data_IF_045370584442
#
_entry.id   IF_045370584442
#
_cell.length_a   1.000
_cell.length_b   1.000
_cell.length_c   1.000
_cell.angle_alpha   90.00
_cell.angle_beta   90.00
_cell.angle_gamma   90.00
#
_symmetry.space_group_name_H-M   'P 1'
#
loop_
_entity.id
_entity.type
_entity.pdbx_description
1 polymer ?
#
# COMPACT_ATOMS: atom_id res chain seq x y z
N UNK A 1 25.28 -18.07 -30.19
CA UNK A 1 23.95 -17.48 -29.80
C UNK A 1 23.98 -17.70 -28.14
N UNK A 2 24.10 -17.55 -27.30
CA UNK A 2 23.96 -17.81 -25.87
C UNK A 2 24.30 -16.47 -25.32
N UNK A 3 23.11 -15.76 -25.55
CA UNK A 3 22.61 -15.13 -24.46
C UNK A 3 21.12 -15.44 -23.65
N UNK A 4 21.54 -16.07 -22.69
CA UNK A 4 20.54 -15.71 -21.85
C UNK A 4 21.24 -16.49 -20.08
N UNK A 5 20.70 -15.23 -19.44
CA UNK A 5 20.52 -15.15 -18.07
C UNK A 5 22.08 -15.02 -17.49
N UNK A 6 22.86 -13.77 -17.04
CA UNK A 6 24.00 -13.61 -16.43
C UNK A 6 23.05 -12.75 -15.10
N UNK A 7 22.67 -13.64 -13.62
CA UNK A 7 22.10 -13.27 -12.58
C UNK A 7 23.29 -11.73 -12.12
N UNK A 8 22.76 -10.49 -12.25
CA UNK A 8 23.06 -9.12 -11.81
C UNK A 8 23.74 -9.88 -10.12
N UNK A 9 25.20 -9.21 -10.18
CA UNK A 9 25.77 -9.39 -8.93
C UNK A 9 25.41 -8.29 -7.87
N UNK A 10 25.57 -8.73 -6.70
CA UNK A 10 25.19 -8.27 -5.61
C UNK A 10 25.67 -7.05 -5.32
N UNK A 11 26.67 -7.23 -6.13
CA UNK A 11 27.70 -5.59 -6.09
C UNK A 11 27.44 -4.28 -7.14
N UNK A 12 26.71 -4.66 -7.94
CA UNK A 12 25.72 -3.53 -8.85
C UNK A 12 24.47 -3.12 -8.41
N UNK A 13 24.49 -2.14 -7.65
CA UNK A 13 22.88 -1.23 -7.03
C UNK A 13 23.15 -0.15 -8.12
N UNK A 14 23.26 -0.52 -9.35
CA UNK A 14 23.06 0.62 -10.33
C UNK A 14 22.31 1.40 -10.71
N UNK A 15 20.74 0.82 -10.68
CA UNK A 15 19.40 0.96 -11.30
C UNK A 15 18.21 1.65 -10.25
N UNK A 16 18.43 1.27 -9.16
CA UNK A 16 17.47 1.37 -8.04
C UNK A 16 17.85 2.74 -7.26
N UNK A 17 16.53 3.76 -7.55
CA UNK A 17 16.44 4.76 -7.29
C UNK A 17 16.60 5.21 -5.53
N UNK A 18 17.05 6.30 -5.32
CA UNK A 18 17.45 6.99 -3.72
C UNK A 18 15.19 7.28 -3.03
N UNK A 19 15.30 6.71 -2.26
CA UNK A 19 14.17 7.29 -1.87
C UNK A 19 13.95 9.20 -1.66
N UNK A 20 12.21 9.26 -2.19
CA UNK A 20 10.88 8.47 -2.64
C UNK A 20 10.89 8.14 -4.20
N UNK A 21 11.11 6.32 -3.71
CA UNK A 21 11.34 5.96 -5.53
C UNK A 21 9.48 6.34 -6.41
N UNK A 22 10.39 5.87 -7.89
CA UNK A 22 8.89 6.17 -8.71
C UNK A 22 8.76 5.13 -9.54
N UNK A 23 9.93 4.56 -9.10
CA UNK A 23 10.13 2.47 -9.72
C UNK A 23 10.64 1.45 -8.72
N UNK A 24 10.18 0.62 -8.95
CA UNK A 24 11.30 -0.47 -8.41
C UNK A 24 10.95 -0.34 -6.81
N UNK A 25 9.61 -0.13 -6.51
CA UNK A 25 9.15 0.20 -5.27
C UNK A 25 8.64 -1.32 -4.56
N UNK A 26 9.04 -1.58 -3.14
CA UNK A 26 8.52 -2.38 -2.49
C UNK A 26 7.85 -2.02 -1.74
N UNK A 27 6.76 -2.92 -1.47
CA UNK A 27 5.51 -3.25 -0.41
C UNK A 27 5.63 -3.92 0.40
N UNK A 28 6.01 -3.55 1.47
CA UNK A 28 5.52 -4.67 2.46
C UNK A 28 4.04 -5.07 3.12
N UNK A 29 3.67 -6.10 3.91
CA UNK A 29 2.64 -6.26 4.04
C UNK A 29 2.35 -5.82 6.02
N UNK A 30 1.63 -5.07 6.20
CA UNK A 30 1.72 -4.60 8.33
C UNK A 30 1.43 -6.05 8.74
N UNK A 31 1.59 -6.08 9.89
CA UNK A 31 1.44 -7.35 10.65
C UNK A 31 -0.13 -7.45 10.64
N UNK A 32 -0.87 -8.42 9.98
CA UNK A 32 -1.79 -8.63 9.67
C UNK A 32 -2.17 -9.64 10.81
N UNK A 33 -3.12 -9.48 11.75
CA UNK A 33 -3.08 -10.52 12.96
C UNK A 33 -2.21 -11.07 13.92
N UNK A 34 -1.32 -10.14 13.59
CA UNK A 34 -0.08 -11.01 14.60
C UNK A 34 0.20 -10.45 15.59
N UNK A 35 0.84 -11.02 16.94
CA UNK A 35 0.98 -10.77 18.26
C UNK A 35 2.64 -9.99 18.12
N UNK A 36 2.69 -9.69 16.84
CA UNK A 36 3.92 -8.78 16.30
C UNK A 36 4.05 -7.43 16.57
N UNK A 37 4.21 -7.25 17.90
CA UNK A 37 4.11 -5.66 18.57
C UNK A 37 5.16 -4.50 17.87
N UNK A 38 4.61 -3.24 17.57
CA UNK A 38 5.21 -2.14 17.20
C UNK A 38 6.84 -2.06 16.98
N UNK A 39 7.40 -2.83 18.25
CA UNK A 39 8.59 -3.04 17.95
C UNK A 39 9.28 -4.02 16.92
N UNK A 40 8.25 -4.83 16.25
CA UNK A 40 8.51 -5.72 15.18
C UNK A 40 9.06 -4.92 13.89
N UNK A 41 8.06 -4.02 13.72
CA UNK A 41 7.98 -3.48 12.16
C UNK A 41 9.20 -2.23 12.62
N UNK A 42 9.24 -1.90 13.86
CA UNK A 42 10.72 -0.54 14.02
C UNK A 42 11.99 -1.19 13.88
N UNK A 43 12.38 -2.64 13.96
CA UNK A 43 13.46 -3.34 13.87
C UNK A 43 13.95 -3.40 12.39
N UNK A 44 12.49 -3.55 11.62
CA UNK A 44 12.16 -3.51 9.96
C UNK A 44 12.83 -3.04 9.68
N UNK A 45 12.45 -1.58 9.70
CA UNK A 45 11.75 0.06 9.49
C UNK A 45 13.47 0.43 9.71
N UNK A 46 13.94 0.17 10.44
CA UNK A 46 15.43 0.49 11.43
C UNK A 46 16.90 -0.64 10.31
N UNK A 47 16.18 -1.33 10.27
CA UNK A 47 17.18 -2.15 9.55
C UNK A 47 17.21 -2.21 8.15
N UNK A 48 16.04 -2.42 7.73
CA UNK A 48 15.60 -2.98 5.88
C UNK A 48 15.34 -1.66 5.57
N UNK A 49 14.37 -0.59 6.57
CA UNK A 49 13.79 0.51 5.61
C UNK A 49 14.12 1.08 4.58
N UNK A 50 15.59 1.30 4.22
CA UNK A 50 16.24 1.78 2.81
C UNK A 50 15.04 0.80 1.51
N UNK A 51 15.11 -0.15 1.73
CA UNK A 51 14.55 -1.33 0.80
C UNK A 51 13.23 -1.20 0.53
N UNK A 52 11.93 -0.26 1.66
CA UNK A 52 10.85 -0.28 1.94
C UNK A 52 10.11 0.32 1.65
N UNK A 53 9.01 0.80 0.44
CA UNK A 53 9.05 2.19 -0.06
C UNK A 53 7.42 2.24 0.59
N UNK A 54 6.78 0.84 0.68
CA UNK A 54 5.48 1.00 1.10
C UNK A 54 5.05 0.13 2.15
N UNK A 55 3.88 0.65 2.68
CA UNK A 55 3.93 -0.35 4.16
C UNK A 55 1.97 -1.22 3.89
N UNK A 56 1.18 -1.74 3.37
CA UNK A 56 0.13 -2.34 2.92
C UNK A 56 -0.67 -2.91 4.24
N UNK A 57 -2.03 -2.30 4.93
CA UNK A 57 -2.48 -2.74 5.87
C UNK A 57 -4.15 -3.79 4.99
N UNK A 58 -3.68 -4.91 4.60
CA UNK A 58 -4.54 -6.02 3.84
C UNK A 58 -5.57 -6.15 4.34
N UNK A 59 -6.51 -6.29 3.44
CA UNK A 59 -7.68 -7.23 3.62
C UNK A 59 -8.68 -6.74 4.77
N UNK A 60 -8.52 -5.33 4.91
CA UNK A 60 -9.09 -4.68 6.13
C UNK A 60 -8.82 -4.53 7.13
N UNK A 61 -7.42 -5.22 7.60
CA UNK A 61 -7.19 -5.31 8.75
C UNK A 61 -7.24 -4.43 10.11
N UNK A 62 -6.66 -2.59 9.50
CA UNK A 62 -7.09 -1.79 10.53
C UNK A 62 -8.34 -1.09 10.78
N UNK A 63 -9.31 -2.25 9.84
CA UNK A 63 -10.95 -1.96 10.78
C UNK A 63 -11.12 -2.26 11.76
N UNK A 64 -10.26 -3.55 12.28
CA UNK A 64 -10.13 -4.31 13.74
C UNK A 64 -9.30 -3.83 14.98
N UNK A 65 -8.24 -2.37 14.34
CA UNK A 65 -7.61 -1.92 15.32
C UNK A 65 -7.83 -0.79 15.55
N UNK A 66 -7.51 -0.25 17.27
CA UNK A 66 -7.85 1.17 17.74
C UNK A 66 -6.53 2.05 17.21
N UNK A 67 -8.24 3.16 16.61
CA UNK A 67 -7.66 4.25 15.76
C UNK A 67 -5.77 4.74 16.54
N UNK A 68 -5.88 4.48 17.04
CA UNK A 68 -4.33 4.95 18.09
C UNK A 68 -3.30 4.44 17.97
N UNK A 69 -3.69 3.11 17.53
CA UNK A 69 -2.44 1.98 16.98
C UNK A 69 -2.28 2.15 15.51
N UNK A 70 -3.13 2.45 15.24
CA UNK A 70 -2.68 2.73 13.84
C UNK A 70 -2.33 3.96 13.22
N UNK A 71 -2.60 4.95 14.14
CA UNK A 71 -1.64 6.34 13.86
C UNK A 71 -0.39 6.19 14.71
N UNK A 72 0.16 5.24 15.22
CA UNK A 72 1.58 4.95 16.03
C UNK A 72 1.93 3.83 14.49
N UNK A 73 1.58 3.21 14.25
CA UNK A 73 2.06 2.79 12.86
C UNK A 73 2.43 3.68 11.63
N UNK A 74 1.21 4.22 11.17
CA UNK A 74 1.91 5.39 10.52
C UNK A 74 2.73 6.19 10.16
N UNK A 75 2.47 6.79 11.43
CA UNK A 75 3.66 7.80 12.24
C UNK A 75 5.27 7.39 12.28
N UNK A 76 4.59 5.71 12.48
CA UNK A 76 6.73 4.95 12.30
C UNK A 76 6.99 4.77 10.66
N UNK A 77 5.71 4.19 10.07
CA UNK A 77 6.55 4.31 8.45
C UNK A 77 6.62 5.79 8.05
N UNK A 78 6.06 7.35 8.10
CA UNK A 78 6.36 7.72 7.38
C UNK A 78 7.79 8.58 8.28
N UNK A 79 7.97 8.53 9.60
CA UNK A 79 9.63 8.72 9.90
C UNK A 79 10.78 8.01 9.32
N UNK A 80 10.28 6.70 7.95
CA UNK A 80 11.32 5.92 7.76
C UNK A 80 11.51 6.27 5.94
N UNK A 81 10.26 7.04 5.65
CA UNK A 81 10.02 7.81 4.50
C UNK A 81 9.26 6.47 3.67
N UNK A 82 8.09 5.62 4.46
CA UNK A 82 7.22 4.52 3.51
C UNK A 82 6.15 5.28 3.93
N UNK A 83 5.37 4.65 2.41
CA UNK A 83 4.03 5.68 2.23
C UNK A 83 3.31 4.35 3.12
N UNK A 84 1.77 4.92 3.37
CA UNK A 84 0.70 3.95 4.28
C UNK A 84 -0.14 3.44 2.73
N UNK A 85 -0.70 2.30 2.81
CA UNK A 85 -1.47 2.06 1.69
C UNK A 85 -2.91 1.01 2.54
N UNK A 86 -4.03 0.56 2.39
CA UNK A 86 -5.20 0.32 2.46
C UNK A 86 -5.23 -0.65 1.61
N UNK A 87 -5.60 -1.84 1.95
CA UNK A 87 -5.88 -2.77 0.58
C UNK A 87 -7.29 -3.85 1.21
N UNK A 88 -8.12 -4.14 -0.04
CA UNK A 88 -9.18 -4.86 -0.21
C UNK A 88 -10.44 -4.96 0.63
N UNK A 89 -10.50 -3.42 0.89
CA UNK A 89 -11.58 -3.24 1.88
C UNK A 89 -12.87 -1.83 1.38
N UNK A 90 -11.83 -1.08 0.82
CA UNK A 90 -12.82 0.07 -0.32
C UNK A 90 -13.89 -0.80 -1.71
N UNK A 91 -13.72 -1.76 -1.85
CA UNK A 91 -14.85 -2.69 -2.27
C UNK A 91 -15.69 -2.78 -1.94
N UNK A 92 -15.79 -3.06 -0.36
CA UNK A 92 -16.77 -3.14 0.66
C UNK A 92 -17.36 -1.99 0.95
N UNK A 93 -16.72 -1.09 1.09
CA UNK A 93 -17.68 -0.08 1.16
C UNK A 93 -18.42 0.72 0.12
N UNK A 94 -17.59 0.84 -0.98
CA UNK A 94 -18.61 1.02 -1.86
C UNK A 94 -19.87 0.36 -2.73
N UNK A 95 -19.99 -0.86 -2.21
CA UNK A 95 -21.25 -1.20 -2.42
C UNK A 95 -22.56 -0.98 -1.56
N UNK A 96 -21.52 -0.07 -0.23
CA UNK A 96 -22.92 0.53 0.73
C UNK A 96 -23.04 2.33 0.06
N UNK A 97 -22.56 2.31 -0.70
CA UNK A 97 -22.96 4.05 -1.40
C UNK A 97 -21.90 4.78 -1.30
N UNK A 98 -22.31 6.09 -2.00
CA UNK A 98 -21.08 7.02 -2.14
C UNK A 98 -20.82 7.49 -0.97
N UNK A 99 -21.91 7.88 0.30
CA UNK A 99 -21.45 8.53 1.28
C UNK A 99 -20.58 7.61 2.26
N UNK A 100 -20.29 6.57 2.13
CA UNK A 100 -20.02 5.69 2.98
C UNK A 100 -18.82 5.60 2.61
N UNK A 101 -18.32 5.28 1.11
CA UNK A 101 -16.95 5.54 1.01
C UNK A 101 -16.20 6.61 0.96
N UNK A 102 -16.93 8.25 0.71
CA UNK A 102 -15.78 9.25 1.17
C UNK A 102 -15.80 9.53 2.91
N UNK A 103 -16.93 9.10 3.70
CA UNK A 103 -16.36 8.93 5.04
C UNK A 103 -14.95 8.11 5.52
N UNK A 104 -15.09 6.75 4.63
CA UNK A 104 -14.08 6.08 4.83
C UNK A 104 -12.82 7.24 3.98
N UNK A 105 -12.94 7.79 3.48
CA UNK A 105 -11.40 8.20 2.95
C UNK A 105 -11.15 9.47 3.74
N UNK A 106 -12.23 10.14 4.50
CA UNK A 106 -11.42 11.17 5.24
C UNK A 106 -11.44 10.74 6.63
N UNK A 107 -11.79 9.29 7.46
CA UNK A 107 -10.87 8.17 7.99
C UNK A 107 -9.64 7.68 7.71
N UNK A 108 -9.44 7.37 6.80
CA UNK A 108 -8.05 6.78 6.13
C UNK A 108 -7.16 7.96 6.13
N UNK A 109 -7.28 9.20 5.52
CA UNK A 109 -7.00 10.55 6.01
C UNK A 109 -6.61 11.16 6.95
N UNK A 110 -7.02 10.89 8.01
CA UNK A 110 -7.45 11.39 9.63
C UNK A 110 -6.10 10.58 10.45
N UNK A 111 -5.75 9.33 9.72
CA UNK A 111 -5.18 8.07 10.53
C UNK A 111 -3.79 7.96 9.10
N UNK A 112 -3.65 8.38 8.58
CA UNK A 112 -2.24 8.96 8.00
C UNK A 112 -2.45 7.88 6.47
N UNK A 113 -3.03 7.50 6.21
CA UNK A 113 -2.77 6.60 5.18
C UNK A 113 -2.83 7.46 3.75
N UNK A 114 -2.03 7.56 2.94
CA UNK A 114 -1.30 7.74 2.18
C UNK A 114 -2.38 7.41 0.54
N UNK A 115 -2.28 5.82 0.53
CA UNK A 115 -3.12 5.80 -0.70
C UNK A 115 -4.26 4.53 -0.37
N UNK A 116 -5.29 4.72 -0.79
CA UNK A 116 -5.93 3.98 -0.76
C UNK A 116 -6.33 2.67 -2.08
N UNK A 117 -6.11 1.31 -1.49
CA UNK A 117 -5.77 0.62 -2.84
C UNK A 117 -7.69 0.46 -3.43
N UNK A 118 -7.97 0.00 -4.63
CA UNK A 118 -8.96 -0.78 -5.37
C UNK A 118 -9.14 -2.28 -5.87
N UNK A 119 -9.72 -2.66 -5.59
CA UNK A 119 -9.57 -4.30 -6.10
C UNK A 119 -11.04 -3.72 -7.39
N UNK A 120 -10.41 -3.26 -8.24
CA UNK A 120 -11.73 -2.97 -9.58
C UNK A 120 -12.25 -4.62 -9.99
N UNK A 121 -11.81 -5.65 -9.98
CA UNK A 121 -12.05 -6.82 -10.51
C UNK A 121 -13.12 -7.44 -9.39
N UNK A 122 -13.02 -6.66 -8.30
CA UNK A 122 -14.05 -7.13 -7.43
C UNK A 122 -15.62 -6.59 -7.25
N UNK A 123 -15.54 -4.97 -8.03
CA UNK A 123 -16.61 -4.17 -8.00
C UNK A 123 -17.68 -4.45 -9.25
N UNK A 124 -17.02 -5.14 -10.39
CA UNK A 124 -17.95 -5.53 -11.31
C UNK A 124 -18.65 -4.03 -12.07
N UNK A 125 -17.91 -3.09 -11.98
CA UNK A 125 -18.63 -1.65 -12.09
C UNK A 125 -18.42 -1.39 -13.83
N UNK A 126 -18.80 -0.31 -14.41
CA UNK A 126 -18.44 0.10 -15.70
C UNK A 126 -16.98 0.45 -15.67
N UNK A 127 -16.19 0.90 -16.71
CA UNK A 127 -14.89 1.80 -16.68
C UNK A 127 -15.15 3.04 -16.15
N UNK A 128 -15.90 3.37 -16.61
CA UNK A 128 -16.13 4.89 -16.65
C UNK A 128 -16.32 5.12 -15.07
N UNK A 129 -17.35 4.34 -14.62
CA UNK A 129 -17.23 4.33 -12.92
C UNK A 129 -16.52 4.31 -12.14
N UNK A 130 -15.02 3.11 -12.39
CA UNK A 130 -13.97 3.35 -12.14
C UNK A 130 -12.89 4.53 -12.19
N UNK A 131 -13.29 5.54 -13.27
CA UNK A 131 -12.57 6.59 -13.47
C UNK A 131 -13.02 7.42 -12.24
N UNK A 132 -14.46 7.91 -11.89
CA UNK A 132 -14.93 8.41 -11.58
C UNK A 132 -14.60 8.22 -9.95
N UNK A 133 -14.61 7.06 -9.44
CA UNK A 133 -13.68 6.64 -8.39
C UNK A 133 -12.32 6.96 -7.84
N UNK A 134 -11.54 6.33 -8.99
CA UNK A 134 -10.19 7.02 -9.06
C UNK A 134 -9.77 8.47 -9.06
N UNK A 135 -10.73 9.50 -9.79
CA UNK A 135 -10.52 11.03 -9.41
C UNK A 135 -10.38 11.59 -8.66
N UNK A 136 -11.10 10.60 -7.08
CA UNK A 136 -10.84 10.58 -5.80
C UNK A 136 -9.40 10.77 -5.43
N UNK A 137 -8.85 11.77 -4.95
CA UNK A 137 -7.62 12.38 -4.55
C UNK A 137 -7.18 11.14 -3.89
N UNK A 138 -6.04 10.22 -3.78
CA UNK A 138 -5.64 9.19 -2.96
C UNK A 138 -5.77 7.47 -3.31
N UNK A 139 -6.88 7.66 -4.30
CA UNK A 139 -7.58 6.12 -4.60
C UNK A 139 -6.55 6.07 -5.65
N UNK A 140 -5.79 4.58 -5.33
CA UNK A 140 -4.70 4.30 -6.86
C UNK A 140 -5.70 2.28 -6.71
N UNK A 141 -5.76 2.10 -8.09
CA UNK A 141 -6.36 1.09 -8.80
C UNK A 141 -5.39 0.20 -8.96
N UNK A 142 -5.41 -1.04 -8.68
CA UNK A 142 -4.20 -2.04 -8.44
C UNK A 142 -4.81 -3.26 -9.97
N UNK A 143 -5.40 -3.07 -10.45
CA UNK A 143 -5.55 -3.77 -12.22
C UNK A 143 -4.34 -3.29 -12.90
N UNK A 144 -3.40 -3.99 -12.58
CA UNK A 144 -3.22 -4.97 -13.75
C UNK A 144 -1.48 -6.07 -13.47
N UNK A 145 -1.81 -6.81 -12.77
CA UNK A 145 -1.00 -8.30 -12.46
C UNK A 145 -0.93 -8.49 -13.95
N UNK A 146 -0.51 -7.67 -14.77
CA UNK A 146 -0.57 -8.51 -16.46
C UNK A 146 1.38 -7.57 -16.49
N UNK A 147 1.86 -9.12 -16.42
CA UNK A 147 3.47 -8.97 -16.74
C UNK A 147 3.27 -9.07 -18.48
N UNK A 148 3.39 -7.69 -19.10
CA UNK A 148 3.38 -7.47 -19.62
C UNK A 148 4.77 -7.33 -20.39
N UNK A 149 5.71 -8.50 -21.01
CA UNK A 149 6.43 -9.07 -21.79
C UNK A 149 6.92 -7.67 -22.79
#
# INVERSE_FOLDING_TARGET
MAAYYAWKSFSDDGDRPEKPRRYGVTEIRSPEYSILRHDALQDILESMGQFVDGLKFSGGSHSLMPNTFIKEITDLAHRHNVYVSTGDWAEHLLRKGPVAFKQYVEECKSLGFDTIELNAASLNIPEESLLEICSIKKVVDLEQNHIFQ
#
